data_IF_603757695250
#
_entry.id   IF_603757695250
#
_cell.length_a   1.000
_cell.length_b   1.000
_cell.length_c   1.000
_cell.angle_alpha   90.00
_cell.angle_beta   90.00
_cell.angle_gamma   90.00
#
_symmetry.space_group_name_H-M   'P 1'
#
loop_
_entity.id
_entity.type
_entity.pdbx_description
1 polymer ?
#
# COMPACT_ATOMS: atom_id res chain seq x y z
N UNK A 1 -27.36 5.31 -5.33
CA UNK A 1 -27.18 5.10 -3.50
C UNK A 1 -26.61 3.62 -3.41
N UNK A 2 -25.98 3.33 -3.42
CA UNK A 2 -25.40 2.05 -3.52
C UNK A 2 -25.40 1.61 -1.74
N UNK A 3 -26.33 0.35 -1.69
CA UNK A 3 -26.82 -0.03 -0.51
C UNK A 3 -25.93 -0.60 0.45
N UNK A 4 -26.31 -0.93 1.55
CA UNK A 4 -24.86 -0.98 3.14
C UNK A 4 -24.52 -2.19 2.91
N UNK A 5 -25.41 -3.44 2.20
CA UNK A 5 -25.02 -4.84 2.28
C UNK A 5 -23.74 -4.65 1.11
N UNK A 6 -23.00 -3.55 0.07
CA UNK A 6 -22.02 -3.60 -0.57
C UNK A 6 -20.58 -3.39 -0.25
N UNK A 7 -20.76 -3.00 1.44
CA UNK A 7 -19.51 -2.24 2.03
C UNK A 7 -18.82 -3.70 2.28
N UNK A 8 -19.13 -4.72 2.22
CA UNK A 8 -18.13 -5.66 2.93
C UNK A 8 -17.10 -6.84 1.76
N UNK A 9 -17.48 -6.33 1.09
CA UNK A 9 -16.18 -7.31 0.34
C UNK A 9 -15.04 -7.69 0.79
N UNK A 10 -14.21 -7.14 1.93
CA UNK A 10 -13.38 -6.93 2.99
C UNK A 10 -13.52 -8.40 3.67
N UNK A 11 -14.62 -9.07 4.36
CA UNK A 11 -14.69 -9.82 5.08
C UNK A 11 -15.56 -11.27 4.06
N UNK A 12 -15.76 -10.96 2.76
CA UNK A 12 -16.22 -12.27 2.33
C UNK A 12 -15.37 -12.57 1.07
N UNK A 13 -16.12 -13.32 0.26
CA UNK A 13 -16.20 -14.04 -0.98
C UNK A 13 -16.40 -13.49 -1.75
N UNK A 14 -15.49 -12.80 -2.82
CA UNK A 14 -16.63 -11.85 -4.04
C UNK A 14 -16.99 -12.50 -5.22
N UNK A 15 -18.29 -12.11 -5.94
CA UNK A 15 -18.08 -12.96 -7.16
C UNK A 15 -17.46 -12.19 -8.18
N UNK A 16 -16.78 -12.74 -9.40
CA UNK A 16 -15.67 -12.21 -9.96
C UNK A 16 -16.17 -10.89 -10.78
N UNK A 17 -17.89 -11.35 -11.43
CA UNK A 17 -18.65 -10.44 -11.97
C UNK A 17 -18.56 -8.27 -10.67
N UNK A 18 -18.90 -9.24 -9.56
CA UNK A 18 -18.38 -7.85 -8.53
C UNK A 18 -17.25 -6.97 -8.96
N UNK A 19 -15.94 -7.72 -9.11
CA UNK A 19 -14.78 -7.46 -9.11
C UNK A 19 -14.37 -6.44 -10.64
N UNK A 20 -15.14 -7.06 -11.30
CA UNK A 20 -15.07 -6.74 -13.07
C UNK A 20 -16.03 -5.57 -12.83
N UNK A 21 -17.27 -5.19 -12.21
CA UNK A 21 -17.84 -4.14 -12.11
C UNK A 21 -17.29 -2.90 -11.58
N UNK A 22 -16.17 -3.37 -10.53
CA UNK A 22 -15.01 -2.21 -9.73
C UNK A 22 -14.27 -1.82 -10.64
N UNK A 23 -13.95 -2.94 -11.59
CA UNK A 23 -12.79 -2.05 -12.43
C UNK A 23 -12.96 -1.39 -13.76
N UNK A 24 -14.34 -1.76 -14.12
CA UNK A 24 -15.19 -1.13 -15.01
C UNK A 24 -15.13 0.59 -14.41
N UNK A 25 -15.39 0.44 -13.24
CA UNK A 25 -15.47 2.14 -12.86
C UNK A 25 -14.16 2.99 -12.57
N UNK A 26 -13.26 2.07 -12.80
CA UNK A 26 -11.48 2.84 -12.70
C UNK A 26 -11.08 3.23 -13.97
N UNK A 27 -11.06 4.26 -13.75
CA UNK A 27 -10.46 5.70 -15.54
C UNK A 27 -8.90 5.16 -15.60
N UNK A 28 -8.74 3.24 -16.11
CA UNK A 28 -7.66 3.09 -16.31
C UNK A 28 -7.44 2.77 -17.95
N UNK A 29 -6.47 1.89 -18.39
CA UNK A 29 -6.26 0.91 -19.40
C UNK A 29 -6.87 -0.97 -19.31
N UNK A 30 -7.54 -1.00 -20.48
CA UNK A 30 -8.08 -1.86 -20.39
C UNK A 30 -6.89 -3.36 -19.80
N UNK A 31 -5.94 -3.51 -19.77
CA UNK A 31 -5.16 -4.23 -19.16
C UNK A 31 -4.49 -3.80 -17.66
N UNK A 32 -5.06 -2.50 -17.30
CA UNK A 32 -5.20 -2.33 -15.17
C UNK A 32 -6.13 -2.76 -15.36
N UNK A 33 -7.51 -2.77 -15.57
CA UNK A 33 -8.82 -2.78 -15.50
C UNK A 33 -8.68 -4.39 -15.15
N UNK A 34 -8.16 -5.73 -15.82
CA UNK A 34 -7.86 -7.35 -15.68
C UNK A 34 -6.98 -6.80 -14.39
N UNK A 35 -6.01 -6.16 -14.36
CA UNK A 35 -5.19 -6.43 -13.23
C UNK A 35 -5.84 -6.24 -12.31
N UNK A 36 -6.61 -4.91 -11.68
CA UNK A 36 -7.35 -4.74 -10.54
C UNK A 36 -8.64 -5.93 -10.40
N UNK A 37 -9.07 -6.73 -11.17
CA UNK A 37 -10.19 -7.90 -11.17
C UNK A 37 -9.12 -8.83 -11.08
N UNK A 38 -8.35 -9.34 -11.15
CA UNK A 38 -7.36 -10.44 -10.56
C UNK A 38 -6.66 -10.56 -9.30
N UNK A 39 -6.56 -8.99 -9.37
CA UNK A 39 -5.96 -8.56 -7.80
C UNK A 39 -6.98 -8.03 -6.64
N UNK A 40 -8.06 -7.45 -6.85
CA UNK A 40 -9.36 -8.06 -6.06
C UNK A 40 -10.17 -9.37 -6.03
N UNK A 41 -10.04 -10.39 -6.85
CA UNK A 41 -10.76 -11.43 -6.75
C UNK A 41 -9.45 -12.36 -6.07
N UNK A 42 -8.47 -12.45 -6.10
CA UNK A 42 -7.36 -13.10 -5.25
C UNK A 42 -7.48 -13.07 -3.71
N UNK A 43 -7.54 -11.44 -3.54
CA UNK A 43 -6.75 -11.39 -2.49
C UNK A 43 -8.04 -12.26 -1.20
N UNK A 44 -6.83 -12.42 -0.30
CA UNK A 44 -7.06 -13.34 1.06
C UNK A 44 -8.35 -12.19 2.07
N UNK A 45 -9.19 -13.22 2.10
CA UNK A 45 -9.97 -12.43 3.34
C UNK A 45 -9.38 -12.13 4.63
N UNK A 46 -8.49 -13.17 5.05
CA UNK A 46 -7.79 -12.74 6.34
C UNK A 46 -6.92 -11.77 6.55
N UNK A 47 -6.39 -11.25 5.16
CA UNK A 47 -5.88 -10.20 5.24
C UNK A 47 -6.70 -8.72 5.34
N UNK A 48 -5.32 -7.70 6.88
CA UNK A 48 -6.13 -6.37 7.40
C UNK A 48 -5.27 -5.81 7.52
N UNK A 49 -5.63 -4.54 7.03
CA UNK A 49 -4.58 -3.74 7.18
C UNK A 49 -5.06 -2.59 8.08
N UNK A 50 -4.31 -1.62 8.98
CA UNK A 50 -4.27 -0.42 10.41
C UNK A 50 -5.32 0.53 9.65
N UNK A 51 -6.20 0.95 10.21
CA UNK A 51 -7.16 2.11 9.45
C UNK A 51 -6.39 3.02 9.47
N UNK A 52 -5.39 3.12 10.01
CA UNK A 52 -4.50 4.66 9.96
C UNK A 52 -3.73 4.72 7.97
N UNK A 53 -3.63 3.54 7.38
CA UNK A 53 -3.36 3.28 6.47
C UNK A 53 -4.88 4.33 5.09
N UNK A 54 -5.64 3.46 5.72
CA UNK A 54 -6.93 4.14 4.88
C UNK A 54 -7.33 5.93 5.04
N UNK A 55 -6.93 6.40 6.56
CA UNK A 55 -6.84 7.88 6.64
C UNK A 55 -5.66 8.64 6.21
N UNK A 56 -4.53 7.92 6.14
CA UNK A 56 -3.24 8.50 5.53
C UNK A 56 -3.45 8.69 3.66
N UNK A 57 -3.99 7.70 3.52
CA UNK A 57 -4.72 7.62 1.54
C UNK A 57 -5.95 8.80 1.82
N UNK A 58 -6.79 9.01 2.27
CA UNK A 58 -7.95 10.30 2.45
C UNK A 58 -7.12 11.51 2.93
N UNK A 59 -6.07 11.32 3.41
CA UNK A 59 -5.67 12.72 3.58
C UNK A 59 -4.47 13.02 2.66
N UNK A 60 -3.68 12.46 1.28
CA UNK A 60 -3.10 12.21 0.60
C UNK A 60 -4.50 12.88 -0.67
N UNK A 61 -4.74 11.92 -0.81
CA UNK A 61 -6.34 12.75 -1.68
C UNK A 61 -6.62 14.33 -1.45
N UNK A 62 -6.80 14.41 -0.31
CA UNK A 62 -7.62 15.48 0.11
C UNK A 62 -6.33 16.75 -0.13
N UNK A 63 -4.63 16.56 -0.05
CA UNK A 63 -3.68 17.79 -0.59
C UNK A 63 -3.91 17.50 -1.86
N UNK A 64 -4.00 16.47 -2.53
CA UNK A 64 -3.73 16.30 -3.40
C UNK A 64 -4.76 17.26 -4.43
N UNK A 65 -5.67 16.83 -4.13
CA UNK A 65 -7.41 17.38 -4.74
C UNK A 65 -8.14 18.38 -3.97
N UNK A 66 -9.22 17.29 -2.87
CA UNK A 66 -10.11 18.12 -2.16
C UNK A 66 -10.58 17.11 -1.45
N UNK A 67 -11.30 17.28 -0.02
CA UNK A 67 -11.87 16.53 0.51
C UNK A 67 -13.11 16.10 -0.01
N UNK A 68 -13.63 16.67 -0.95
CA UNK A 68 -15.04 15.73 -1.59
C UNK A 68 -14.55 15.42 -2.39
N UNK A 69 -13.50 15.32 -3.05
CA UNK A 69 -12.87 14.31 -3.95
C UNK A 69 -12.77 13.24 -3.37
N UNK A 70 -11.98 12.96 -2.01
CA UNK A 70 -11.77 12.09 -0.89
C UNK A 70 -12.96 11.26 -1.06
N UNK A 71 -13.42 11.92 -0.46
CA UNK A 71 -15.19 11.24 0.10
C UNK A 71 -15.51 10.35 -0.74
N UNK A 72 -15.85 10.83 -2.16
CA UNK A 72 -16.56 10.33 -3.29
C UNK A 72 -15.94 9.32 -3.58
N UNK A 73 -14.35 9.38 -3.40
CA UNK A 73 -13.81 7.49 -3.83
C UNK A 73 -13.93 7.18 -2.65
N UNK A 74 -13.91 7.01 -1.37
CA UNK A 74 -14.22 6.44 -0.25
C UNK A 74 -15.69 5.74 -0.69
N UNK A 75 -16.52 6.64 -1.01
CA UNK A 75 -18.19 6.25 -1.41
C UNK A 75 -17.96 5.54 -2.87
N UNK A 76 -17.49 5.59 -3.69
CA UNK A 76 -17.11 4.39 -4.88
C UNK A 76 -16.46 3.15 -4.77
N UNK A 77 -15.20 3.65 -3.58
CA UNK A 77 -15.06 2.57 -2.95
C UNK A 77 -15.82 1.35 -2.43
N UNK A 78 -16.80 2.03 -2.17
CA UNK A 78 -17.93 1.16 -1.07
C UNK A 78 -16.88 0.98 0.25
N UNK A 79 -15.94 1.35 0.61
CA UNK A 79 -15.30 1.13 1.56
C UNK A 79 -16.52 2.12 3.15
N UNK A 80 -16.02 1.47 4.36
CA UNK A 80 -16.29 2.37 5.59
C UNK A 80 -15.84 3.16 5.61
N UNK A 81 -16.52 4.18 6.47
CA UNK A 81 -16.07 5.63 6.13
C UNK A 81 -15.63 5.77 7.32
N UNK A 82 -15.50 4.93 8.85
CA UNK A 82 -14.45 5.01 9.84
C UNK A 82 -13.35 4.97 9.78
N UNK A 83 -12.21 5.26 9.79
CA UNK A 83 -10.86 4.49 9.62
C UNK A 83 -10.80 4.95 11.11
N UNK A 84 -10.66 3.98 12.04
CA UNK A 84 -9.75 3.83 13.24
C UNK A 84 -8.35 3.75 13.03
N UNK A 85 -7.56 4.55 13.70
CA UNK A 85 -6.17 4.50 13.04
C UNK A 85 -5.48 2.99 13.56
N UNK A 86 -5.99 2.52 14.90
CA UNK A 86 -5.28 0.76 15.24
C UNK A 86 -6.27 -0.20 15.14
N UNK A 87 -7.56 -0.04 14.16
CA UNK A 87 -8.30 -0.92 13.96
C UNK A 87 -7.79 -1.72 13.02
N UNK A 88 -8.09 -3.43 12.77
CA UNK A 88 -7.69 -3.73 11.57
C UNK A 88 -9.05 -3.72 10.92
N UNK A 89 -8.67 -3.31 9.51
CA UNK A 89 -9.70 -3.06 8.66
C UNK A 89 -9.46 -3.62 7.19
N UNK A 90 -9.88 -4.87 6.87
CA UNK A 90 -9.82 -5.71 4.98
C UNK A 90 -8.95 -4.93 4.45
N UNK A 91 -7.92 -5.60 3.69
CA UNK A 91 -7.16 -5.31 3.22
C UNK A 91 -7.19 -4.92 2.25
N UNK A 92 -8.95 -5.62 1.30
CA UNK A 92 -9.03 -5.48 -0.08
C UNK A 92 -9.72 -4.13 -0.02
N UNK A 93 -10.48 -3.47 0.49
CA UNK A 93 -10.82 -2.55 0.78
C UNK A 93 -9.97 -1.44 0.77
N UNK A 94 -8.63 -1.31 1.43
CA UNK A 94 -8.40 -0.40 1.03
C UNK A 94 -7.41 -0.47 -0.29
N UNK A 95 -7.35 -1.60 -0.94
CA UNK A 95 -6.57 -1.81 -2.70
C UNK A 95 -8.21 -1.18 -3.67
N UNK A 96 -9.47 -1.19 -3.39
CA UNK A 96 -10.12 -0.62 -4.20
C UNK A 96 -10.14 1.03 -3.85
N UNK A 97 -9.90 1.39 -2.51
CA UNK A 97 -9.43 2.91 -2.78
C UNK A 97 -8.27 3.09 -3.36
N UNK A 98 -7.06 2.42 -2.96
CA UNK A 98 -5.79 2.66 -3.79
C UNK A 98 -5.65 2.37 -5.42
N UNK A 99 -6.35 2.09 -6.12
CA UNK A 99 -6.53 2.10 -6.98
C UNK A 99 -7.31 3.08 -7.90
N UNK A 100 -8.45 3.80 -6.79
CA UNK A 100 -9.08 4.82 -7.13
C UNK A 100 -8.64 5.97 -7.47
N UNK A 101 -7.61 6.00 -5.75
CA UNK A 101 -6.66 7.53 -5.70
C UNK A 101 -5.51 7.26 -6.74
N UNK A 102 -4.97 6.07 -7.56
CA UNK A 102 -3.78 5.94 -8.25
C UNK A 102 -4.29 6.72 -9.82
N UNK A 103 -5.97 5.92 -9.98
CA UNK A 103 -6.55 6.93 -11.23
C UNK A 103 -6.51 8.43 -11.27
N UNK A 104 -7.21 8.97 -10.35
CA UNK A 104 -7.82 10.21 -10.41
C UNK A 104 -6.30 10.91 -9.86
N UNK A 105 -5.45 10.86 -9.15
CA UNK A 105 -3.82 11.52 -8.95
C UNK A 105 -3.07 11.19 -10.06
N UNK A 106 -2.68 10.55 -10.68
CA UNK A 106 -2.18 10.11 -11.61
C UNK A 106 -2.70 10.17 -13.12
N UNK A 107 -3.76 10.81 -13.80
CA UNK A 107 -4.67 10.49 -14.40
C UNK A 107 -3.35 9.88 -15.92
N UNK A 108 -3.63 8.85 -16.74
CA UNK A 108 -2.94 8.88 -18.06
C UNK A 108 -1.24 7.72 -17.69
N UNK A 109 -1.41 7.83 -16.40
CA UNK A 109 -0.01 6.83 -16.20
C UNK A 109 -0.51 5.56 -15.66
N UNK A 110 0.85 4.72 -15.99
CA UNK A 110 0.70 3.23 -15.61
C UNK A 110 0.10 3.20 -13.67
N UNK A 111 -0.85 2.24 -13.68
CA UNK A 111 -1.33 1.75 -12.22
C UNK A 111 0.17 1.71 -11.00
N UNK A 112 1.42 1.17 -11.95
CA UNK A 112 2.33 1.35 -11.02
C UNK A 112 2.87 2.55 -10.41
N UNK A 113 2.67 3.20 -11.79
CA UNK A 113 3.75 4.64 -11.06
C UNK A 113 2.79 5.28 -10.04
N UNK A 114 0.99 5.65 -10.32
CA UNK A 114 0.45 6.07 -8.90
C UNK A 114 1.00 5.26 -7.64
N UNK A 115 0.94 4.04 -7.27
CA UNK A 115 1.01 3.32 -6.54
C UNK A 115 2.56 3.88 -5.57
N UNK A 116 3.40 3.91 -6.78
CA UNK A 116 4.97 4.14 -6.64
C UNK A 116 4.67 5.28 -5.78
N UNK A 117 4.27 6.25 -6.25
CA UNK A 117 4.20 8.00 -6.10
C UNK A 117 3.71 8.32 -4.54
N UNK A 118 2.34 7.19 -4.73
CA UNK A 118 1.71 7.63 -3.31
C UNK A 118 1.89 6.84 -1.93
N UNK A 119 3.05 5.74 -2.16
CA UNK A 119 3.67 5.21 -1.52
C UNK A 119 4.88 5.82 -0.80
N UNK A 120 5.57 6.79 -1.49
CA UNK A 120 6.65 7.18 -1.59
C UNK A 120 5.89 8.63 -0.72
N UNK A 121 5.02 9.15 -0.72
CA UNK A 121 4.12 10.59 0.08
C UNK A 121 3.94 9.74 1.20
N UNK A 122 3.75 8.75 1.43
CA UNK A 122 2.66 7.77 2.58
C UNK A 122 3.31 8.07 4.12
N UNK A 123 5.05 7.74 3.77
CA UNK A 123 5.93 7.93 4.81
C UNK A 123 6.27 9.45 5.59
N UNK A 124 6.27 10.13 4.90
CA UNK A 124 6.58 11.72 5.42
C UNK A 124 5.17 12.14 6.63
N UNK A 125 4.13 11.93 5.29
CA UNK A 125 2.83 12.25 6.35
C UNK A 125 2.62 11.37 7.47
N UNK A 126 2.60 9.87 7.15
CA UNK A 126 2.84 8.92 8.72
C UNK A 126 3.83 9.69 9.80
N UNK A 127 5.01 9.97 9.36
CA UNK A 127 5.99 10.84 10.38
C UNK A 127 5.34 12.09 10.81
N UNK A 128 4.75 12.74 10.10
CA UNK A 128 4.21 14.12 10.26
C UNK A 128 2.47 13.99 11.14
N UNK A 129 2.53 12.46 11.42
CA UNK A 129 1.03 12.41 12.58
C UNK A 129 1.58 12.30 14.12
N UNK A 130 0.80 12.56 14.84
CA UNK A 130 1.27 12.10 16.13
C UNK A 130 2.01 10.96 16.16
N UNK A 131 1.61 10.29 15.98
CA UNK A 131 1.81 8.36 16.23
C UNK A 131 2.97 8.19 15.64
N UNK A 132 2.98 8.71 14.41
CA UNK A 132 4.32 8.81 13.76
C UNK A 132 5.19 9.50 13.99
N UNK A 133 5.33 10.68 15.10
CA UNK A 133 6.50 11.59 15.53
C UNK A 133 6.93 10.78 16.71
N UNK A 134 6.23 10.16 17.37
CA UNK A 134 6.61 8.70 18.78
C UNK A 134 7.22 7.58 17.70
N UNK A 135 6.69 7.46 16.73
CA UNK A 135 7.43 6.11 16.47
C UNK A 135 9.20 6.63 16.38
N UNK A 136 9.00 7.69 14.92
CA UNK A 136 9.98 8.36 13.89
C UNK A 136 11.05 8.55 15.24
N UNK A 137 11.14 9.32 16.20
CA UNK A 137 11.61 9.35 17.27
C UNK A 137 12.89 8.11 17.52
N UNK A 138 12.32 7.07 17.49
CA UNK A 138 13.66 5.51 17.99
C UNK A 138 14.08 4.96 16.81
N UNK A 139 13.48 5.45 15.60
CA UNK A 139 14.20 5.04 14.16
C UNK A 139 15.58 5.43 14.17
N UNK A 140 16.20 6.06 14.41
CA UNK A 140 17.67 6.40 14.43
C UNK A 140 17.66 6.96 12.91
N UNK A 141 19.41 7.25 12.68
CA UNK A 141 19.68 7.62 11.01
C UNK A 141 20.31 6.50 10.73
N UNK A 142 20.57 5.65 11.43
CA UNK A 142 21.47 4.51 10.44
C UNK A 142 20.58 3.84 9.42
N UNK A 143 20.96 3.73 8.23
CA UNK A 143 19.40 3.66 6.76
C UNK A 143 19.47 2.10 7.37
N UNK A 144 20.54 0.88 7.62
CA UNK A 144 19.91 -0.39 7.78
C UNK A 144 18.95 -0.12 9.45
N UNK A 145 19.36 0.55 10.33
CA UNK A 145 17.75 0.27 11.04
C UNK A 145 16.97 0.76 11.36
N UNK A 146 16.76 2.07 10.35
CA UNK A 146 15.52 2.33 9.38
C UNK A 146 14.50 1.49 9.23
N UNK A 147 15.40 0.30 8.36
CA UNK A 147 14.82 -0.76 7.16
C UNK A 147 14.60 -1.58 8.33
N UNK A 148 15.27 -2.21 9.08
CA UNK A 148 14.70 -3.34 10.18
C UNK A 148 13.59 -2.85 10.89
N UNK A 149 13.11 -1.28 11.48
CA UNK A 149 12.18 -1.19 12.00
C UNK A 149 11.02 -1.05 11.21
N UNK A 150 11.18 -0.14 9.89
CA UNK A 150 10.06 -0.36 8.98
C UNK A 150 9.69 -2.10 8.68
N UNK A 151 10.75 -3.14 8.94
CA UNK A 151 10.18 -4.32 8.82
C UNK A 151 9.38 -4.76 9.86
N UNK A 152 9.16 -4.76 11.18
CA UNK A 152 8.63 -4.81 12.36
C UNK A 152 7.63 -3.95 12.36
N UNK A 153 7.43 -2.65 11.72
CA UNK A 153 6.36 -1.53 11.66
C UNK A 153 5.52 -2.30 10.57
N UNK A 154 6.14 -3.00 9.57
CA UNK A 154 4.90 -3.56 8.78
C UNK A 154 4.46 -5.22 9.28
N UNK A 155 5.14 -5.78 10.05
CA UNK A 155 4.47 -7.19 10.63
C UNK A 155 3.14 -6.83 12.00
N UNK A 156 3.07 -5.26 12.54
CA UNK A 156 2.43 -4.94 13.47
C UNK A 156 1.07 -4.29 12.17
N UNK A 157 1.38 -3.73 11.06
CA UNK A 157 0.64 -2.77 10.39
C UNK A 157 -0.61 -3.85 9.65
N UNK A 158 0.17 -5.07 9.29
CA UNK A 158 -0.68 -5.68 8.32
C UNK A 158 -0.31 -7.36 9.14
N UNK A 159 -0.62 -7.72 9.78
CA UNK A 159 -0.36 -9.00 10.74
C UNK A 159 -0.31 -10.07 9.53
N UNK A 160 -1.24 -10.42 8.45
CA UNK A 160 -0.61 -11.15 8.03
C UNK A 160 0.43 -11.60 6.78
N UNK A 161 1.38 -10.30 6.92
CA UNK A 161 2.71 -10.17 5.93
C UNK A 161 3.42 -10.26 6.67
N UNK A 162 4.41 -11.03 5.87
CA UNK A 162 5.93 -11.27 6.82
C UNK A 162 6.66 -10.42 6.27
N UNK A 163 7.81 -9.87 6.94
CA UNK A 163 9.04 -9.05 6.12
C UNK A 163 10.13 -9.52 7.09
N UNK A 164 11.56 -9.54 6.45
CA UNK A 164 12.52 -9.36 6.57
C UNK A 164 13.57 -8.60 6.31
N UNK A 165 14.68 -8.06 6.80
CA UNK A 165 15.46 -7.70 6.40
C UNK A 165 17.27 -7.79 6.76
N UNK A 166 17.89 -8.03 5.84
CA UNK A 166 18.90 -7.99 6.24
C UNK A 166 20.37 -7.08 5.77
N UNK A 167 21.67 -6.94 6.79
CA UNK A 167 22.49 -5.81 5.95
C UNK A 167 22.91 -7.10 4.65
N UNK A 168 23.41 -6.17 3.32
CA UNK A 168 24.23 -6.90 2.60
C UNK A 168 25.35 -5.37 2.35
N UNK A 169 26.46 -5.64 3.22
CA UNK A 169 28.03 -4.83 3.45
C UNK A 169 27.37 -3.29 4.25
N UNK A 170 28.29 -2.65 3.86
CA UNK A 170 28.06 -0.87 4.26
C UNK A 170 26.37 -0.23 3.77
N UNK A 171 26.62 -0.14 2.78
CA UNK A 171 25.39 0.12 2.06
C UNK A 171 24.38 -0.49 1.22
N UNK A 172 24.07 -1.38 1.45
CA UNK A 172 22.77 -2.46 0.71
C UNK A 172 22.05 -2.96 1.90
N UNK A 173 21.24 -3.85 1.32
CA UNK A 173 19.93 -4.76 2.35
C UNK A 173 19.54 -5.47 1.35
N UNK A 174 19.37 -7.01 1.96
CA UNK A 174 18.26 -7.76 1.27
C UNK A 174 17.03 -7.58 1.74
N UNK A 175 15.69 -7.30 1.29
CA UNK A 175 14.39 -7.64 1.89
C UNK A 175 13.46 -8.51 1.42
N UNK A 176 13.06 -9.57 2.23
CA UNK A 176 12.33 -10.65 2.08
C UNK A 176 10.80 -10.56 2.32
N UNK A 177 9.58 -10.88 1.82
CA UNK A 177 8.41 -10.65 2.24
C UNK A 177 7.74 -11.82 1.53
N UNK A 178 6.49 -12.22 2.15
CA UNK A 178 5.42 -12.79 1.97
C UNK A 178 4.24 -11.31 2.36
N UNK A 179 3.29 -11.01 1.24
CA UNK A 179 2.70 -10.23 0.70
C UNK A 179 1.29 -11.05 -0.43
N UNK A 180 0.18 -9.96 -0.22
CA UNK A 180 -0.69 -9.88 -0.72
C UNK A 180 -0.67 -10.56 -1.87
N UNK A 181 -1.62 -10.91 -2.87
CA UNK A 181 -1.32 -11.28 -4.77
C UNK A 181 -1.61 -10.48 -5.21
N UNK A 182 -0.71 -9.59 -5.38
CA UNK A 182 -0.77 -8.19 -6.07
C UNK A 182 0.57 -7.63 -6.66
N UNK A 183 0.73 -7.90 -8.23
CA UNK A 183 1.59 -7.71 -9.07
C UNK A 183 2.61 -5.97 -9.02
N UNK A 184 1.08 -5.31 -8.36
CA UNK A 184 1.60 -4.00 -7.73
C UNK A 184 2.08 -4.04 -6.92
N UNK A 185 2.69 -4.85 -6.06
CA UNK A 185 3.12 -4.83 -4.31
C UNK A 185 4.93 -3.99 -4.62
N UNK A 186 5.09 -4.48 -5.63
CA UNK A 186 6.65 -3.81 -6.20
C UNK A 186 6.79 -2.19 -6.30
N UNK A 187 5.54 -1.72 -6.82
CA UNK A 187 5.92 -0.48 -6.97
C UNK A 187 5.36 0.66 -5.73
N UNK A 188 4.65 -0.26 -4.65
CA UNK A 188 4.32 0.04 -3.60
C UNK A 188 5.41 -0.38 -2.42
N UNK A 189 6.36 -1.28 -2.50
CA UNK A 189 7.42 -0.87 -2.23
C UNK A 189 8.40 -0.13 -2.68
N UNK A 190 8.54 -0.12 -3.46
CA UNK A 190 9.66 0.88 -3.84
C UNK A 190 8.99 2.38 -3.45
N UNK A 191 8.42 2.81 -3.70
CA UNK A 191 7.69 4.31 -2.72
C UNK A 191 7.72 4.22 -1.42
N UNK A 192 7.48 2.96 -0.83
CA UNK A 192 7.38 3.22 0.39
C UNK A 192 8.70 3.32 0.96
N UNK A 193 9.99 2.48 0.61
CA UNK A 193 11.27 2.43 0.94
C UNK A 193 12.46 3.94 0.61
N UNK A 194 11.86 4.36 -0.55
CA UNK A 194 12.19 6.23 -1.17
C UNK A 194 11.71 6.85 -0.15
N UNK A 195 10.70 7.14 0.58
CA UNK A 195 9.92 8.21 1.18
C UNK A 195 10.51 7.52 2.32
N UNK A 196 10.58 6.68 3.04
CA UNK A 196 11.23 6.50 4.47
C UNK A 196 12.48 6.58 4.40
N UNK A 197 13.32 6.52 3.41
CA UNK A 197 14.68 6.52 3.60
C UNK A 197 15.37 7.82 3.40
N UNK A 198 14.94 8.61 2.60
CA UNK A 198 14.89 9.91 2.21
C UNK A 198 14.73 10.96 3.63
N UNK A 199 13.55 10.73 4.07
CA UNK A 199 12.83 11.12 5.44
C UNK A 199 13.88 10.96 6.43
N UNK A 200 14.35 10.05 5.97
CA UNK A 200 15.86 9.88 7.14
C UNK A 200 17.84 10.28 6.49
N UNK A 201 17.18 11.05 5.83
CA UNK A 201 18.70 11.44 5.12
C UNK A 201 19.57 10.75 4.03
N UNK A 202 18.71 9.47 3.42
CA UNK A 202 19.08 9.17 2.38
C UNK A 202 18.89 9.68 1.17
N UNK A 203 19.42 10.16 0.69
CA UNK A 203 19.21 10.87 -0.92
C UNK A 203 18.86 9.95 -1.95
N UNK A 204 19.50 9.00 -2.18
CA UNK A 204 19.14 7.98 -3.08
C UNK A 204 19.30 6.92 -3.14
N UNK A 205 17.99 6.14 -2.73
CA UNK A 205 17.90 4.69 -2.23
C UNK A 205 17.73 4.03 -3.34
N UNK A 206 18.14 3.30 -4.41
CA UNK A 206 17.36 2.08 -4.83
C UNK A 206 16.96 1.00 -4.52
N UNK A 207 15.33 0.62 -5.04
CA UNK A 207 15.00 -0.87 -4.89
C UNK A 207 14.65 -1.76 -5.69
N UNK A 208 15.21 -2.39 -6.37
CA UNK A 208 15.53 -3.87 -7.73
C UNK A 208 14.75 -4.76 -7.10
N UNK A 209 13.94 -5.65 -7.96
CA UNK A 209 13.45 -6.94 -7.57
C UNK A 209 14.24 -7.80 -7.85
N UNK A 210 14.87 -9.03 -6.86
CA UNK A 210 15.65 -10.01 -7.53
C UNK A 210 14.82 -10.95 -7.70
N UNK A 211 14.18 -11.33 -7.26
CA UNK A 211 12.82 -12.46 -7.29
C UNK A 211 11.34 -12.38 -6.71
N UNK A 212 10.56 -13.09 -7.24
CA UNK A 212 9.18 -13.32 -7.02
C UNK A 212 8.42 -14.38 -7.23
N UNK A 213 7.89 -15.20 -6.40
CA UNK A 213 7.43 -16.35 -6.43
C UNK A 213 5.99 -16.12 -6.13
N UNK A 214 5.08 -16.94 -6.67
CA UNK A 214 3.75 -17.42 -6.07
C UNK A 214 3.90 -18.56 -4.81
N UNK A 215 3.36 -18.08 -3.57
CA UNK A 215 2.86 -19.43 -2.92
C UNK A 215 1.26 -19.32 -2.35
N UNK A 216 0.49 -20.31 -3.05
CA UNK A 216 -1.17 -20.18 -2.64
C UNK A 216 -1.74 -18.59 -3.18
N UNK A 217 -2.08 -18.10 -1.90
CA UNK A 217 -2.50 -17.12 -1.83
C UNK A 217 -1.69 -16.05 -2.01
N UNK A 218 -0.45 -16.10 -1.49
CA UNK A 218 0.43 -14.97 -1.39
C UNK A 218 1.81 -14.72 -2.46
N UNK A 219 2.18 -14.02 -2.46
CA UNK A 219 3.55 -13.60 -3.23
C UNK A 219 4.26 -13.71 -2.00
N UNK A 220 5.91 -14.31 -2.53
CA UNK A 220 7.25 -13.94 -1.64
C UNK A 220 8.00 -12.59 -2.60
N UNK A 221 8.21 -11.91 -2.31
CA UNK A 221 9.30 -11.29 -3.24
C UNK A 221 10.77 -11.26 -2.42
N UNK A 222 11.91 -10.50 -3.46
CA UNK A 222 13.15 -11.00 -2.61
C UNK A 222 13.38 -9.24 -3.28
N UNK A 223 14.07 -7.98 -2.42
CA UNK A 223 14.54 -6.55 -3.17
C UNK A 223 15.69 -6.80 -2.72
N UNK A 224 16.61 -6.34 -2.92
CA UNK A 224 17.57 -5.52 -2.97
C UNK A 224 17.78 -4.11 -3.12
N UNK A 225 18.27 -3.57 -2.02
CA UNK A 225 18.39 -2.07 -1.56
C UNK A 225 19.73 -1.49 -1.21
N UNK A 226 20.03 -0.74 -2.04
CA UNK A 226 21.36 0.18 -1.50
C UNK A 226 21.02 1.79 -1.74
N UNK A 227 21.94 2.70 -0.98
CA UNK A 227 21.92 3.59 -0.90
C UNK A 227 23.46 3.80 -1.01
N UNK A 228 23.84 5.71 -1.01
CA UNK A 228 24.99 6.28 -1.56
C UNK A 228 25.74 6.83 0.08
#
# INVERSE_FOLDING_TARGET
>A
MIPASDFDWGERVIDPAEAEAFAAQVEVTSRDRERIRRVLSEFPVACQVRGMFFQGLVDTIARSRTYEVAKELVKRGGVRTRFVPFSLMPHRDFYKLYFLASAVLYPGSPLETGFERIAEDFYPVFRSSMVGRTISAFIGSEPITVLERLAQAYRVSIPWNEHDVEAEGARGARWRCKVEPSDLYPATFRGIIRGTMQSHGVSEPTVDLVDSSRQGDAIRYVFAIQWS
#
